data_IF_799628618929
#
_entry.id   IF_799628618929
#
_cell.length_a   1.000
_cell.length_b   1.000
_cell.length_c   1.000
_cell.angle_alpha   90.00
_cell.angle_beta   90.00
_cell.angle_gamma   90.00
#
_symmetry.space_group_name_H-M   'P 1'
#
loop_
_entity.id
_entity.type
_entity.pdbx_description
1 polymer ?
#
# COMPACT_ATOMS: atom_id res chain seq x y z
N UNK A 1 24.69 62.93 -35.60
CA UNK A 1 24.88 61.50 -35.18
C UNK A 1 24.51 60.63 -34.22
N UNK A 2 22.93 60.06 -33.95
CA UNK A 2 22.37 60.34 -32.82
C UNK A 2 22.58 58.83 -31.95
N UNK A 3 23.60 58.20 -31.68
CA UNK A 3 23.46 56.88 -30.80
C UNK A 3 21.85 56.77 -30.00
N UNK A 4 20.91 55.80 -30.56
CA UNK A 4 20.19 55.32 -29.86
C UNK A 4 20.53 54.33 -28.74
N UNK A 5 20.63 54.65 -27.40
CA UNK A 5 21.17 53.66 -26.69
C UNK A 5 19.16 52.36 -26.22
N UNK A 6 19.62 51.53 -26.77
CA UNK A 6 18.60 50.45 -27.15
C UNK A 6 18.08 50.11 -25.46
N UNK A 7 17.41 50.42 -25.11
CA UNK A 7 16.87 50.07 -23.98
C UNK A 7 16.79 48.49 -23.56
N UNK A 8 17.46 47.75 -22.84
CA UNK A 8 17.12 46.11 -22.97
C UNK A 8 15.69 45.88 -21.74
N UNK A 9 14.41 46.21 -22.31
CA UNK A 9 13.92 45.91 -21.32
C UNK A 9 14.08 44.66 -21.13
N UNK A 10 14.58 44.11 -19.92
CA UNK A 10 14.13 43.02 -18.68
C UNK A 10 12.83 42.74 -18.07
N UNK A 11 12.17 42.33 -19.39
CA UNK A 11 10.56 41.63 -18.84
C UNK A 11 10.91 40.26 -17.75
N UNK A 12 11.64 40.86 -16.78
CA UNK A 12 11.41 40.15 -15.91
C UNK A 12 9.81 39.62 -15.01
N UNK A 13 8.74 39.24 -15.42
CA UNK A 13 7.63 38.19 -15.29
C UNK A 13 7.94 38.71 -13.43
N UNK A 14 7.50 39.97 -12.89
CA UNK A 14 7.23 40.24 -11.80
C UNK A 14 5.79 39.45 -11.09
N UNK A 15 6.32 38.13 -10.67
CA UNK A 15 5.47 37.44 -10.06
C UNK A 15 4.78 38.16 -8.63
N UNK A 16 3.71 38.35 -8.86
CA UNK A 16 3.06 38.77 -7.54
C UNK A 16 2.94 37.83 -6.05
N UNK A 17 2.60 38.60 -4.98
CA UNK A 17 2.95 37.62 -3.76
C UNK A 17 1.98 36.98 -3.60
N UNK A 18 1.15 37.21 -4.00
CA UNK A 18 -0.42 36.00 -3.98
C UNK A 18 -0.30 34.84 -5.22
N UNK A 19 0.66 35.07 -6.31
CA UNK A 19 0.88 33.89 -7.03
C UNK A 19 2.29 33.14 -6.17
N UNK A 20 2.91 33.99 -5.65
CA UNK A 20 4.51 33.02 -5.31
C UNK A 20 3.73 32.12 -3.78
N UNK A 21 2.55 32.59 -3.18
CA UNK A 21 2.11 32.21 -2.33
C UNK A 21 0.99 30.84 -2.63
N UNK A 22 0.57 31.05 -3.84
CA UNK A 22 -0.37 30.00 -4.27
C UNK A 22 0.59 29.12 -5.06
N UNK A 23 1.64 29.38 -5.66
CA UNK A 23 2.68 28.05 -5.85
C UNK A 23 3.30 27.71 -4.78
N UNK A 24 3.78 28.19 -4.25
CA UNK A 24 4.58 27.14 -2.86
C UNK A 24 3.13 26.11 -1.93
N UNK A 25 1.95 26.88 -1.88
CA UNK A 25 0.83 25.90 -1.37
C UNK A 25 0.20 24.84 -2.39
N UNK A 26 0.21 25.07 -3.49
CA UNK A 26 -0.01 24.34 -4.66
C UNK A 26 1.34 23.38 -4.90
N UNK A 27 2.31 23.22 -4.90
CA UNK A 27 3.57 23.02 -4.69
C UNK A 27 3.56 21.82 -3.74
N UNK A 28 2.94 22.19 -2.23
CA UNK A 28 2.86 21.19 -1.25
C UNK A 28 1.76 20.33 -1.27
N UNK A 29 0.77 20.39 -1.91
CA UNK A 29 -0.65 19.64 -1.80
C UNK A 29 -0.14 18.56 -3.28
N UNK A 30 0.37 19.34 -4.24
CA UNK A 30 0.68 18.53 -5.46
C UNK A 30 1.73 17.02 -5.13
N UNK A 31 2.67 17.30 -3.95
CA UNK A 31 3.59 16.57 -3.58
C UNK A 31 2.69 15.62 -2.53
N UNK A 32 2.02 15.88 -1.75
CA UNK A 32 0.79 15.54 -1.20
C UNK A 32 -0.03 14.18 -1.54
N UNK A 33 -0.51 14.99 -2.43
CA UNK A 33 -1.42 14.25 -3.36
C UNK A 33 -0.77 13.45 -4.49
N UNK A 34 0.53 13.52 -5.47
CA UNK A 34 1.04 12.65 -5.57
C UNK A 34 1.96 11.39 -5.05
N UNK A 35 2.35 11.25 -3.80
CA UNK A 35 2.24 10.27 -2.70
C UNK A 35 1.34 9.57 -1.78
N UNK A 36 0.27 10.38 -1.57
CA UNK A 36 -1.13 9.29 -1.55
C UNK A 36 -1.42 8.67 -2.18
N UNK A 37 -1.81 8.87 -3.58
CA UNK A 37 -1.85 7.98 -4.78
C UNK A 37 -0.61 6.88 -4.90
N UNK A 38 0.39 7.63 -4.66
CA UNK A 38 1.48 6.05 -4.86
C UNK A 38 1.30 4.69 -3.94
N UNK A 39 1.40 5.54 -2.89
CA UNK A 39 0.87 4.95 -1.53
C UNK A 39 -0.10 3.97 -1.58
N UNK A 40 -1.34 4.35 -1.90
CA UNK A 40 -2.72 3.55 -1.76
C UNK A 40 -2.29 2.58 -3.18
N UNK A 41 -1.49 2.85 -4.21
CA UNK A 41 -1.63 1.81 -5.52
C UNK A 41 -0.59 0.75 -5.03
N UNK A 42 0.64 1.15 -4.47
CA UNK A 42 1.38 -0.10 -3.36
C UNK A 42 0.33 -0.50 -2.84
N UNK A 43 0.02 -0.52 -1.74
CA UNK A 43 -1.12 -0.99 -0.59
C UNK A 43 -2.04 -2.15 -1.53
N UNK A 44 -2.80 -1.35 -2.41
CA UNK A 44 -3.45 -1.95 -3.27
C UNK A 44 -2.83 -3.46 -3.81
N UNK A 45 -1.59 -3.28 -4.78
CA UNK A 45 -1.46 -3.93 -5.18
C UNK A 45 -0.34 -5.47 -3.97
N UNK A 46 -0.30 -4.99 -3.05
CA UNK A 46 0.03 -5.91 -1.89
C UNK A 46 -0.90 -6.70 -1.25
N UNK A 47 -1.86 -5.84 -1.25
CA UNK A 47 -3.55 -6.50 -0.57
C UNK A 47 -4.15 -7.28 -1.48
N UNK A 48 -3.55 -7.47 -2.65
CA UNK A 48 -3.60 -8.71 -4.27
C UNK A 48 -3.15 -9.66 -4.04
N UNK A 49 -1.66 -9.52 -3.79
CA UNK A 49 -1.41 -10.41 -3.81
C UNK A 49 -1.07 -10.94 -2.66
N UNK A 50 -1.28 -10.97 -1.68
CA UNK A 50 -1.40 -11.63 -0.37
C UNK A 50 -2.65 -12.39 -0.33
N UNK A 51 -3.72 -11.84 -0.84
CA UNK A 51 -5.57 -12.50 -0.69
C UNK A 51 -5.20 -13.27 -1.72
N UNK A 52 -4.72 -13.23 -2.79
CA UNK A 52 -4.69 -14.47 -3.97
C UNK A 52 -3.88 -15.15 -4.00
N UNK A 53 -2.81 -15.26 -3.12
CA UNK A 53 -1.78 -16.28 -2.73
C UNK A 53 -2.20 -17.14 -1.89
N UNK A 54 -2.29 -16.96 -0.90
CA UNK A 54 -3.12 -17.09 0.65
C UNK A 54 -4.39 -18.13 -0.03
N UNK A 55 -5.34 -17.28 -0.56
CA UNK A 55 -6.00 -18.41 -1.09
C UNK A 55 -6.21 -19.42 -1.91
N UNK A 56 -5.30 -19.14 -2.84
CA UNK A 56 -4.42 -20.57 -3.64
C UNK A 56 -3.50 -21.35 -2.86
N UNK A 57 -2.86 -21.03 -1.72
CA UNK A 57 -2.39 -22.05 -1.04
C UNK A 57 -3.47 -22.50 -0.04
N UNK A 58 -4.01 -22.16 0.50
CA UNK A 58 -5.20 -22.39 1.47
C UNK A 58 -6.08 -24.01 0.68
N UNK A 59 -6.83 -23.21 -0.97
CA UNK A 59 -7.02 -23.84 -1.51
C UNK A 59 -6.72 -25.32 -1.86
N UNK A 60 -5.01 -25.40 -2.07
CA UNK A 60 -4.14 -26.35 -2.47
C UNK A 60 -4.55 -27.17 -1.08
N UNK A 61 -4.27 -26.92 -0.11
CA UNK A 61 -4.40 -27.87 1.00
C UNK A 61 -5.80 -28.32 1.37
N UNK A 62 -6.53 -28.16 0.97
CA UNK A 62 -8.15 -28.26 1.23
C UNK A 62 -8.46 -29.39 -0.24
N UNK A 63 -7.73 -29.54 -1.09
CA UNK A 63 -8.19 -30.16 -2.53
C UNK A 63 -6.94 -31.41 -1.84
N UNK A 64 -5.72 -31.51 -1.29
CA UNK A 64 -5.28 -32.55 -0.99
C UNK A 64 -5.72 -33.54 0.15
N UNK A 65 -6.26 -32.46 1.68
CA UNK A 65 -7.14 -33.00 2.37
C UNK A 65 -8.30 -33.92 1.92
N UNK A 66 -9.28 -33.19 1.51
CA UNK A 66 -9.90 -34.21 0.41
C UNK A 66 -9.89 -35.47 -0.29
N UNK A 67 -8.14 -35.42 -1.43
CA UNK A 67 -7.87 -36.36 -1.19
C UNK A 67 -7.36 -37.83 -0.05
N UNK A 68 -6.93 -37.15 0.73
CA UNK A 68 -6.74 -37.66 2.09
C UNK A 68 -7.84 -38.66 2.42
N UNK A 69 -9.01 -37.93 2.62
CA UNK A 69 -10.42 -37.98 3.41
C UNK A 69 -11.02 -39.19 2.48
N UNK A 70 -11.03 -39.13 1.25
CA UNK A 70 -11.69 -40.39 0.41
C UNK A 70 -10.99 -41.42 0.07
N UNK A 71 -9.30 -41.16 0.25
CA UNK A 71 -8.68 -42.42 0.64
C UNK A 71 -8.87 -43.19 1.82
N UNK A 72 -9.35 -42.72 3.22
CA UNK A 72 -9.31 -42.69 4.47
C UNK A 72 -10.49 -43.57 4.72
N UNK A 73 -11.80 -43.18 4.05
CA UNK A 73 -13.23 -43.62 4.04
C UNK A 73 -13.24 -44.62 3.32
N UNK A 74 -12.47 -45.00 2.05
CA UNK A 74 -12.06 -46.09 1.38
C UNK A 74 -11.42 -47.23 2.30
N UNK A 75 -10.40 -46.94 2.57
CA UNK A 75 -9.77 -47.67 3.74
C UNK A 75 -10.50 -48.37 4.79
N UNK A 76 -11.08 -47.37 5.46
CA UNK A 76 -11.88 -47.55 6.63
C UNK A 76 -12.71 -48.77 6.02
N UNK A 77 -13.86 -49.21 4.97
CA UNK A 77 -14.78 -49.38 4.43
C UNK A 77 -14.23 -50.80 4.37
N UNK A 78 -13.02 -51.04 3.64
CA UNK A 78 -11.82 -52.24 3.48
C UNK A 78 -12.06 -52.99 4.36
N UNK A 79 -11.11 -52.00 5.67
CA UNK A 79 -11.03 -52.49 7.04
C UNK A 79 -12.00 -53.39 7.35
N UNK A 80 -13.77 -52.96 7.45
CA UNK A 80 -14.73 -53.34 8.11
C UNK A 80 -14.74 -54.57 7.21
N UNK A 81 -14.81 -54.58 5.75
CA UNK A 81 -15.29 -55.74 4.94
C UNK A 81 -14.23 -57.09 5.84
N UNK A 82 -13.23 -56.51 5.91
CA UNK A 82 -12.01 -57.57 6.30
C UNK A 82 -12.05 -58.27 7.36
N UNK A 83 -13.06 -57.45 8.62
CA UNK A 83 -12.89 -57.75 9.86
C UNK A 83 -13.96 -58.81 9.95
N UNK A 84 -15.45 -58.50 9.63
CA UNK A 84 -16.93 -58.76 9.72
C UNK A 84 -16.77 -59.65 8.95
N UNK A 85 -16.62 -59.91 7.78
CA UNK A 85 -16.82 -61.11 6.80
C UNK A 85 -18.32 -61.30 6.47
N UNK A 86 -19.10 -60.52 7.05
CA UNK A 86 -20.59 -61.12 7.07
C UNK A 86 -21.50 -59.65 6.32
N UNK A 87 -21.63 -59.81 5.36
CA UNK A 87 -22.95 -59.27 4.59
C UNK A 87 -22.41 -57.61 4.31
N UNK A 88 -21.77 -56.92 4.41
CA UNK A 88 -21.37 -55.38 3.70
C UNK A 88 -20.98 -55.61 1.97
N UNK A 89 -21.75 -54.60 1.56
CA UNK A 89 -21.36 -54.50 0.38
C UNK A 89 -20.01 -53.94 -0.26
N UNK A 90 -19.82 -54.43 -0.72
CA UNK A 90 -18.02 -54.46 -1.89
C UNK A 90 -18.20 -52.87 -1.91
N UNK A 91 -17.16 -52.04 -0.67
CA UNK A 91 -17.33 -51.07 -1.09
C UNK A 91 -16.64 -50.41 -3.14
N UNK A 92 -16.59 -49.51 -3.32
CA UNK A 92 -16.47 -49.06 -4.88
C UNK A 92 -15.63 -48.12 -4.90
N UNK A 93 -14.59 -48.15 -5.42
CA UNK A 93 -13.64 -47.20 -5.33
C UNK A 93 -14.08 -45.97 -6.75
N UNK A 94 -14.67 -45.24 -6.27
CA UNK A 94 -14.89 -43.63 -7.35
C UNK A 94 -13.70 -43.12 -7.82
N UNK A 95 -13.16 -43.74 -9.06
CA UNK A 95 -11.92 -43.41 -9.91
C UNK A 95 -12.20 -42.08 -10.41
N UNK A 96 -13.51 -41.95 -10.96
CA UNK A 96 -13.88 -40.62 -11.64
C UNK A 96 -13.51 -39.11 -10.15
N UNK A 97 -14.30 -39.30 -9.67
CA UNK A 97 -14.47 -38.49 -8.35
C UNK A 97 -12.66 -37.90 -7.98
N UNK A 98 -12.08 -38.96 -7.86
CA UNK A 98 -10.47 -39.17 -7.57
C UNK A 98 -9.57 -37.85 -8.77
N UNK A 99 -10.38 -38.53 -10.09
CA UNK A 99 -9.50 -37.30 -11.53
C UNK A 99 -9.27 -36.25 -11.22
N UNK A 100 -11.07 -35.96 -11.05
CA UNK A 100 -11.49 -34.88 -11.24
C UNK A 100 -10.71 -33.64 -9.64
N UNK A 101 -10.13 -34.46 -8.46
CA UNK A 101 -9.57 -33.91 -7.27
C UNK A 101 -8.39 -33.68 -7.68
N UNK A 102 -7.74 -34.59 -8.37
CA UNK A 102 -6.34 -34.22 -8.73
C UNK A 102 -6.08 -33.05 -9.87
N UNK A 103 -6.85 -33.19 -10.88
CA UNK A 103 -7.09 -31.97 -11.57
C UNK A 103 -6.91 -30.87 -11.07
N UNK A 104 -7.89 -30.40 -9.90
CA UNK A 104 -8.03 -30.05 -9.11
C UNK A 104 -7.14 -29.27 -8.23
N UNK A 105 -6.41 -29.89 -8.03
CA UNK A 105 -4.70 -30.16 -7.40
C UNK A 105 -3.70 -29.75 -7.96
N UNK A 106 -3.38 -29.94 -9.20
CA UNK A 106 -2.51 -29.80 -10.25
C UNK A 106 -2.62 -28.33 -10.67
N UNK A 107 -3.92 -28.18 -10.83
CA UNK A 107 -4.71 -26.79 -11.88
C UNK A 107 -4.41 -25.61 -10.26
N UNK A 108 -4.32 -25.94 -9.47
CA UNK A 108 -4.54 -25.16 -7.83
C UNK A 108 -3.07 -24.89 -7.31
N UNK A 109 -2.29 -25.72 -7.58
CA UNK A 109 -0.53 -25.60 -7.54
C UNK A 109 0.22 -25.30 -8.60
N UNK A 110 -0.39 -24.96 -10.11
CA UNK A 110 0.03 -24.41 -11.18
C UNK A 110 1.08 -23.20 -11.43
N UNK A 111 1.06 -22.41 -10.16
CA UNK A 111 1.68 -21.32 -10.23
C UNK A 111 2.81 -21.58 -8.60
N UNK A 112 2.91 -22.93 -8.31
CA UNK A 112 3.52 -23.14 -7.42
C UNK A 112 4.86 -23.60 -7.89
N UNK A 113 6.29 -23.26 -6.79
CA UNK A 113 7.53 -23.62 -7.04
C UNK A 113 7.70 -24.86 -7.84
N UNK A 114 8.73 -25.21 -8.46
CA UNK A 114 9.54 -26.53 -8.94
C UNK A 114 9.38 -28.02 -7.84
N UNK A 115 9.36 -27.61 -7.20
CA UNK A 115 9.16 -28.26 -5.25
C UNK A 115 8.04 -28.96 -5.38
N UNK A 116 7.34 -27.86 -4.59
CA UNK A 116 6.26 -28.13 -4.54
C UNK A 116 5.38 -28.88 -5.71
N UNK A 117 5.11 -28.62 -7.25
CA UNK A 117 4.98 -29.00 -8.37
C UNK A 117 5.10 -31.07 -7.96
N UNK A 118 6.95 -31.04 -8.08
CA UNK A 118 6.95 -32.33 -7.85
C UNK A 118 6.81 -33.54 -6.88
N UNK A 119 5.82 -32.96 -5.74
CA UNK A 119 5.43 -33.55 -4.39
C UNK A 119 3.75 -33.54 -5.25
N UNK A 120 3.02 -33.12 -5.66
CA UNK A 120 2.20 -32.89 -6.19
C UNK A 120 2.07 -33.88 -7.33
N UNK A 121 2.77 -34.61 -8.20
CA UNK A 121 3.57 -35.40 -9.04
C UNK A 121 2.94 -36.33 -7.89
N UNK A 122 3.75 -36.82 -7.11
CA UNK A 122 4.51 -37.84 -5.95
C UNK A 122 2.95 -38.31 -5.40
N UNK A 123 2.08 -37.22 -5.79
CA UNK A 123 0.48 -37.49 -4.84
C UNK A 123 0.06 -38.07 -5.97
N UNK A 124 -0.20 -37.50 -6.92
CA UNK A 124 -0.66 -38.12 -8.02
C UNK A 124 -0.26 -39.76 -8.28
N UNK A 125 1.04 -40.14 -8.34
CA UNK A 125 1.43 -41.32 -8.45
C UNK A 125 1.37 -42.43 -7.53
N UNK A 126 1.70 -41.90 -6.12
CA UNK A 126 0.92 -43.30 -5.02
C UNK A 126 -0.60 -43.13 -5.12
N UNK A 127 -1.33 -42.41 -5.55
CA UNK A 127 -2.68 -42.24 -5.32
C UNK A 127 -3.45 -43.61 -6.71
N UNK A 128 -2.51 -43.06 -7.99
CA UNK A 128 -2.86 -44.06 -9.25
C UNK A 128 -2.16 -45.45 -8.73
N UNK A 129 -1.38 -45.94 -7.91
CA UNK A 129 -0.81 -47.08 -7.49
C UNK A 129 -1.51 -47.25 -6.65
N UNK A 130 -2.52 -46.72 -5.24
CA UNK A 130 -3.51 -46.88 -4.83
C UNK A 130 -4.92 -47.36 -5.22
N UNK A 131 -5.03 -46.60 -6.03
CA UNK A 131 -6.61 -47.04 -7.00
C UNK A 131 -6.30 -48.38 -7.51
N UNK A 132 -5.50 -48.32 -8.79
CA UNK A 132 -5.05 -49.80 -9.32
C UNK A 132 -4.75 -50.86 -8.60
N UNK A 133 -4.19 -51.02 -7.48
CA UNK A 133 -4.57 -52.04 -6.44
C UNK A 133 -5.73 -52.26 -6.06
N UNK A 134 -6.74 -51.25 -5.50
CA UNK A 134 -7.91 -51.01 -5.00
C UNK A 134 -8.76 -51.66 -6.28
N UNK A 135 -8.57 -51.34 -7.60
CA UNK A 135 -9.20 -52.46 -8.59
C UNK A 135 -9.15 -53.94 -8.60
N UNK A 136 -8.61 -54.18 -7.77
CA UNK A 136 -8.10 -55.55 -7.83
C UNK A 136 -9.33 -56.32 -6.88
N UNK A 137 -9.77 -55.66 -5.86
CA UNK A 137 -10.62 -55.86 -4.97
C UNK A 137 -11.55 -57.12 -4.93
N UNK A 138 -12.37 -56.58 -6.07
CA UNK A 138 -13.16 -57.92 -6.78
C UNK A 138 -12.69 -58.78 -7.14
N UNK A 139 -11.48 -59.11 -7.63
CA UNK A 139 -11.06 -60.51 -8.27
C UNK A 139 -10.63 -61.03 -7.20
N UNK A 140 -9.87 -60.47 -5.99
CA UNK A 140 -9.36 -61.12 -5.11
C UNK A 140 -10.58 -62.11 -3.82
N UNK A 141 -11.36 -61.17 -3.66
CA UNK A 141 -12.81 -60.97 -3.26
C UNK A 141 -13.18 -62.62 -3.32
N UNK A 142 -13.39 -63.28 -4.74
CA UNK A 142 -14.13 -63.90 -5.48
C UNK A 142 -13.22 -64.78 -5.59
N UNK A 143 -11.39 -64.79 -4.96
CA UNK A 143 -10.60 -65.86 -5.10
C UNK A 143 -10.81 -66.69 -4.65
N UNK A 144 -10.87 -68.09 -4.35
CA UNK A 144 -10.58 -69.32 -3.87
C UNK A 144 -8.77 -69.29 -2.89
N UNK A 145 -8.12 -68.88 -3.97
CA UNK A 145 -6.42 -68.69 -3.62
C UNK A 145 -5.90 -67.95 -3.19
N UNK A 146 -6.74 -66.42 -3.45
CA UNK A 146 -5.88 -65.10 -2.32
C UNK A 146 -6.62 -65.32 -1.52
N UNK A 147 -5.65 -64.90 -0.15
CA UNK A 147 -6.61 -64.27 1.18
C UNK A 147 -6.62 -62.77 0.94
N UNK A 148 -7.89 -62.55 1.10
CA UNK A 148 -8.38 -61.02 0.99
C UNK A 148 -7.28 -60.18 1.93
N UNK A 149 -7.13 -60.77 3.14
CA UNK A 149 -6.81 -60.24 4.49
C UNK A 149 -4.88 -59.85 4.13
N UNK A 150 -4.54 -60.80 3.45
CA UNK A 150 -2.99 -60.85 3.17
C UNK A 150 -2.79 -59.99 1.95
N UNK A 151 -3.89 -59.64 1.06
CA UNK A 151 -3.34 -58.92 0.15
C UNK A 151 -3.69 -57.47 0.50
N UNK A 152 -5.16 -57.26 1.60
CA UNK A 152 -4.51 -56.01 2.13
C UNK A 152 -3.32 -55.53 2.82
N UNK A 153 -2.36 -56.56 3.71
CA UNK A 153 -1.98 -55.74 4.79
C UNK A 153 -0.43 -55.64 3.45
N UNK A 154 -0.46 -56.73 2.97
CA UNK A 154 0.90 -56.87 1.96
C UNK A 154 0.91 -55.83 0.69
N UNK A 155 -0.30 -55.80 0.00
CA UNK A 155 -0.29 -55.10 -1.32
C UNK A 155 -0.99 -53.63 -1.41
N UNK A 156 -2.29 -53.70 -0.35
CA UNK A 156 -2.93 -52.29 -0.51
C UNK A 156 -2.86 -51.49 0.57
N UNK A 157 -2.27 -51.73 1.90
CA UNK A 157 -2.25 -50.70 3.33
C UNK A 157 -0.92 -50.20 2.61
N UNK A 158 0.56 -50.59 2.50
CA UNK A 158 1.35 -49.82 2.14
C UNK A 158 1.32 -49.09 0.72
N UNK A 159 0.47 -49.10 -0.32
CA UNK A 159 0.12 -47.95 -1.00
C UNK A 159 -0.42 -47.22 -0.50
N UNK A 160 -1.53 -47.27 0.30
CA UNK A 160 -2.21 -46.18 1.16
C UNK A 160 -1.23 -45.58 2.03
N UNK A 161 -0.68 -46.27 2.64
CA UNK A 161 0.49 -45.16 3.71
C UNK A 161 1.30 -44.32 2.88
N UNK A 162 1.62 -45.11 1.37
CA UNK A 162 2.76 -44.14 0.43
C UNK A 162 2.16 -42.97 0.24
N UNK A 163 0.62 -42.93 -0.23
CA UNK A 163 -0.35 -41.81 -0.53
C UNK A 163 -0.49 -40.69 0.71
N UNK A 164 -0.64 -41.21 1.70
CA UNK A 164 -0.98 -40.58 2.99
C UNK A 164 0.54 -39.75 3.55
N UNK A 165 1.54 -40.17 2.83
CA UNK A 165 2.86 -39.89 3.77
C UNK A 165 2.86 -38.83 2.28
N UNK A 166 2.54 -39.10 0.82
CA UNK A 166 2.50 -38.11 -0.47
C UNK A 166 1.94 -36.88 0.02
N UNK A 167 0.63 -37.02 0.43
CA UNK A 167 -0.44 -35.70 0.92
C UNK A 167 0.13 -34.84 2.13
N UNK A 168 0.75 -35.62 3.37
CA UNK A 168 1.36 -34.95 4.33
C UNK A 168 2.82 -33.98 4.13
N UNK A 169 3.16 -34.66 2.85
CA UNK A 169 4.83 -33.80 2.72
C UNK A 169 4.30 -32.85 2.02
N UNK A 170 3.69 -32.78 0.85
CA UNK A 170 2.84 -31.77 -0.17
C UNK A 170 2.07 -30.95 0.97
N UNK A 171 1.32 -31.05 2.07
CA UNK A 171 0.70 -30.15 2.76
C UNK A 171 1.91 -29.32 3.69
N UNK A 172 3.02 -30.12 4.06
CA UNK A 172 3.98 -29.38 4.77
C UNK A 172 4.61 -28.74 3.85
N UNK A 173 5.16 -28.46 2.64
CA UNK A 173 5.68 -27.99 1.82
C UNK A 173 5.12 -26.67 1.96
N UNK A 174 3.44 -26.61 1.02
CA UNK A 174 2.22 -25.77 0.96
C UNK A 174 2.38 -24.79 2.27
N UNK A 175 2.65 -25.32 3.91
CA UNK A 175 2.67 -24.48 5.06
C UNK A 175 4.01 -23.96 5.10
N UNK A 176 5.01 -24.13 4.74
CA UNK A 176 6.32 -23.45 4.76
C UNK A 176 6.72 -22.43 3.39
N UNK A 177 5.58 -22.30 2.56
CA UNK A 177 5.44 -21.71 1.70
C UNK A 177 4.65 -20.36 1.62
N UNK A 178 3.58 -20.67 2.58
CA UNK A 178 2.69 -19.87 3.30
C UNK A 178 3.28 -18.98 4.27
N UNK A 179 4.19 -20.02 5.82
CA UNK A 179 4.92 -19.02 6.10
C UNK A 179 6.08 -18.29 5.79
N UNK A 180 6.71 -18.61 4.89
CA UNK A 180 7.36 -17.86 3.89
C UNK A 180 7.23 -16.21 3.40
N UNK A 181 5.84 -16.74 2.85
CA UNK A 181 5.31 -15.87 2.37
C UNK A 181 4.36 -14.81 3.48
N UNK A 182 4.36 -15.21 4.51
CA UNK A 182 3.55 -14.58 5.65
C UNK A 182 4.79 -13.84 6.19
N UNK A 183 6.29 -13.82 6.47
CA UNK A 183 7.52 -12.87 6.40
C UNK A 183 7.60 -12.14 5.82
N UNK A 184 7.66 -12.69 4.23
CA UNK A 184 7.75 -11.52 3.27
C UNK A 184 6.42 -10.60 3.47
N UNK A 185 5.96 -10.66 3.84
CA UNK A 185 4.26 -10.22 4.09
C UNK A 185 5.22 -9.13 5.05
N UNK A 186 5.29 -9.32 6.11
CA UNK A 186 6.09 -8.53 7.22
C UNK A 186 6.58 -7.39 6.63
N UNK A 187 8.09 -8.15 6.14
CA UNK A 187 9.18 -7.06 5.50
C UNK A 187 8.38 -6.32 4.02
N UNK A 188 7.38 -6.60 3.60
CA UNK A 188 6.78 -6.08 2.49
C UNK A 188 5.65 -5.01 2.93
N UNK A 189 4.94 -4.98 3.55
CA UNK A 189 4.14 -4.33 5.20
C UNK A 189 5.06 -3.13 5.64
N UNK A 190 6.45 -3.36 5.70
CA UNK A 190 7.20 -2.10 6.24
C UNK A 190 7.53 -0.91 4.86
N UNK A 191 7.91 -2.03 4.05
CA UNK A 191 8.38 -1.22 2.64
C UNK A 191 6.85 -0.03 2.01
N UNK A 192 5.89 -1.29 2.12
CA UNK A 192 4.37 -0.24 1.59
C UNK A 192 4.21 0.72 2.04
N UNK A 193 4.62 0.87 3.67
CA UNK A 193 4.37 1.96 4.68
C UNK A 193 5.45 3.14 4.75
N UNK A 194 6.41 2.62 4.38
CA UNK A 194 7.66 3.61 4.93
C UNK A 194 7.39 4.84 3.49
N UNK A 195 7.04 4.51 2.09
CA UNK A 195 6.39 5.59 1.88
C UNK A 195 6.00 6.94 2.13
N UNK A 196 4.44 6.19 2.98
CA UNK A 196 3.73 6.72 3.38
C UNK A 196 4.52 7.73 4.83
N UNK A 197 4.99 7.07 5.72
CA UNK A 197 5.45 7.86 6.62
C UNK A 197 6.63 9.15 6.11
N UNK A 198 7.66 8.62 5.03
CA UNK A 198 8.36 9.58 4.74
C UNK A 198 7.65 10.88 4.08
N UNK A 199 6.66 10.60 3.12
CA UNK A 199 5.38 11.67 3.24
C UNK A 199 5.33 12.76 3.40
N UNK A 200 4.77 11.86 5.35
CA UNK A 200 4.41 12.65 5.87
C UNK A 200 5.58 13.26 6.38
N UNK A 201 6.50 12.87 6.71
CA UNK A 201 7.53 13.75 7.14
C UNK A 201 8.14 14.60 6.67
N UNK A 202 8.36 14.57 4.92
CA UNK A 202 8.58 15.42 4.10
C UNK A 202 7.13 16.67 4.32
N UNK A 203 6.23 16.55 4.39
CA UNK A 203 4.68 17.06 4.40
C UNK A 203 5.31 18.00 5.33
N UNK A 204 5.02 17.37 6.27
CA UNK A 204 5.70 18.18 7.89
C UNK A 204 6.59 19.14 7.61
N UNK A 205 7.89 18.70 7.26
CA UNK A 205 8.75 19.85 7.21
C UNK A 205 8.62 21.14 5.84
N UNK A 206 7.97 20.80 5.23
CA UNK A 206 7.30 21.33 3.84
C UNK A 206 6.26 22.55 4.86
N UNK A 207 5.58 21.96 5.57
CA UNK A 207 4.42 23.11 5.88
C UNK A 207 5.28 23.93 7.18
N UNK A 208 5.93 23.37 7.79
CA UNK A 208 7.01 24.11 8.99
C UNK A 208 7.75 25.01 7.94
N UNK A 209 8.54 24.89 6.95
CA UNK A 209 8.97 25.41 6.01
C UNK A 209 8.18 27.30 5.33
N UNK A 210 6.47 26.69 5.31
CA UNK A 210 5.93 27.92 4.41
C UNK A 210 5.42 28.32 5.76
N UNK A 211 4.73 28.15 6.82
CA UNK A 211 4.72 29.12 8.09
C UNK A 211 5.69 29.59 8.40
N UNK A 212 7.32 29.16 8.14
CA UNK A 212 8.45 29.97 8.69
C UNK A 212 8.19 31.22 7.42
N UNK A 213 8.33 30.82 6.33
CA UNK A 213 7.90 31.80 5.40
C UNK A 213 6.90 32.56 5.23
N UNK A 214 5.59 32.45 5.77
CA UNK A 214 4.82 33.08 6.14
C UNK A 214 4.94 34.58 7.67
N UNK A 215 5.92 33.75 8.09
CA UNK A 215 6.12 34.42 9.08
C UNK A 215 6.99 35.88 9.40
N UNK A 216 8.23 35.47 7.98
CA UNK A 216 8.95 36.21 7.82
C UNK A 216 8.72 37.09 6.86
N UNK A 217 8.20 36.96 5.89
CA UNK A 217 7.44 37.90 4.40
C UNK A 217 6.70 38.93 4.75
N UNK A 218 5.53 37.83 5.70
CA UNK A 218 4.25 38.71 5.51
C UNK A 218 4.08 39.37 6.73
N UNK A 219 4.48 38.51 8.16
CA UNK A 219 3.45 38.56 9.55
C UNK A 219 4.49 39.94 9.69
N UNK A 220 5.69 39.95 9.78
CA UNK A 220 7.01 40.59 10.16
C UNK A 220 6.97 42.45 9.56
N UNK A 221 7.12 42.46 8.71
CA UNK A 221 6.49 44.00 7.39
C UNK A 221 5.07 44.00 7.91
N UNK A 222 4.45 43.49 8.27
CA UNK A 222 2.77 44.06 8.45
C UNK A 222 2.97 44.79 9.37
N UNK A 223 3.64 43.65 10.57
CA UNK A 223 3.42 44.47 11.74
C UNK A 223 4.39 45.86 12.57
N UNK A 224 6.13 45.58 11.76
CA UNK A 224 6.24 47.07 11.52
C UNK A 224 5.90 47.89 10.58
N UNK A 225 4.75 48.11 10.06
CA UNK A 225 4.14 48.96 9.41
C UNK A 225 3.12 49.52 10.53
N UNK A 226 2.00 48.64 10.48
CA UNK A 226 1.02 48.74 11.75
C UNK A 226 2.02 49.68 13.28
N UNK A 227 2.94 49.64 13.34
CA UNK A 227 3.88 50.27 14.51
C UNK A 227 4.23 51.16 14.30
N UNK A 228 4.95 51.41 13.35
CA UNK A 228 5.51 52.50 12.37
C UNK A 228 4.20 53.46 12.07
N UNK A 229 3.43 53.24 11.62
CA UNK A 229 1.66 53.93 11.98
C UNK A 229 1.13 54.41 13.30
N UNK A 230 1.47 53.88 14.02
CA UNK A 230 0.78 53.54 15.35
C UNK A 230 1.69 54.65 16.10
N UNK A 231 2.85 54.95 15.82
CA UNK A 231 3.80 56.02 16.92
C UNK A 231 3.70 56.98 15.68
N UNK A 232 3.58 57.12 14.37
CA UNK A 232 3.44 58.32 13.54
C UNK A 232 1.94 59.27 14.56
N UNK A 233 0.58 58.13 14.33
CA UNK A 233 -0.44 58.82 15.11
C UNK A 233 -0.70 59.25 16.24
N UNK A 234 0.38 58.44 17.17
CA UNK A 234 0.00 58.75 18.84
C UNK A 234 1.15 59.86 19.13
N UNK A 235 2.51 59.55 18.43
CA UNK A 235 3.39 60.13 19.13
C UNK A 235 4.13 61.70 18.32
N UNK A 236 3.21 61.84 17.01
CA UNK A 236 3.67 62.70 16.31
C UNK A 236 4.77 62.49 15.78
N UNK A 237 6.08 61.61 15.38
CA UNK A 237 7.04 60.78 14.90
C UNK A 237 6.68 60.38 13.36
N UNK A 238 8.06 61.15 12.58
CA UNK A 238 7.55 60.98 11.34
C UNK A 238 7.73 59.33 10.37
N UNK A 239 6.72 59.02 9.80
CA UNK A 239 6.75 58.05 9.36
C UNK A 239 8.06 57.93 8.46
N UNK A 240 9.07 56.39 8.82
CA UNK A 240 9.86 55.90 8.17
C UNK A 240 9.84 54.69 8.14
N UNK A 241 9.90 54.07 7.55
CA UNK A 241 9.38 52.26 7.51
C UNK A 241 10.60 52.11 5.83
N UNK A 242 11.20 51.46 5.54
CA UNK A 242 11.83 50.83 4.46
C UNK A 242 11.61 49.37 4.03
N UNK A 243 11.56 48.96 3.36
CA UNK A 243 11.89 47.29 2.72
C UNK A 243 11.98 47.64 1.47
N UNK A 244 13.33 46.47 1.09
CA UNK A 244 13.97 46.44 0.43
C UNK A 244 12.76 45.28 -0.55
N UNK A 245 13.16 45.34 -1.54
CA UNK A 245 12.16 44.42 -2.98
C UNK A 245 11.28 45.54 -3.65
N UNK A 246 10.07 44.73 -4.61
CA UNK A 246 9.40 46.07 -4.93
C UNK A 246 7.89 44.84 -5.72
N UNK A 247 7.26 43.99 -4.27
CA UNK A 247 6.31 43.82 -4.07
C UNK A 247 5.47 44.77 -3.13
N UNK A 248 4.33 43.87 -3.14
CA UNK A 248 2.63 44.73 -2.76
C UNK A 248 3.05 44.93 -1.20
N UNK A 249 3.78 44.44 -0.34
CA UNK A 249 4.26 45.04 0.68
C UNK A 249 5.12 46.62 0.55
N UNK A 250 6.02 46.66 0.12
CA UNK A 250 6.47 47.77 -0.28
C UNK A 250 5.35 48.72 -0.92
N UNK A 251 4.82 48.41 -1.73
CA UNK A 251 4.02 49.58 -2.31
C UNK A 251 2.27 49.70 -1.22
N UNK A 252 2.24 48.96 -0.69
CA UNK A 252 1.25 49.44 0.68
C UNK A 252 2.61 50.26 1.28
N UNK A 253 3.41 49.66 1.87
CA UNK A 253 4.10 51.10 3.07
C UNK A 253 4.49 52.37 2.29
N UNK A 254 4.66 52.52 0.60
CA UNK A 254 5.09 53.40 -0.11
C UNK A 254 3.54 54.61 0.05
N UNK A 255 2.25 53.95 -0.06
CA UNK A 255 1.33 54.56 -0.62
C UNK A 255 0.33 55.27 1.13
N UNK A 256 1.60 54.09 2.64
CA UNK A 256 1.18 54.68 3.60
C UNK A 256 2.21 56.23 3.75
N UNK A 257 3.38 55.64 3.66
CA UNK A 257 4.30 56.66 3.59
C UNK A 257 3.62 58.40 2.98
N UNK A 258 3.10 58.30 2.09
CA UNK A 258 2.87 59.66 1.24
C UNK A 258 1.34 59.92 1.56
N UNK A 259 1.33 59.24 2.11
CA UNK A 259 -0.74 59.62 2.91
C UNK A 259 0.09 60.48 4.65
N UNK A 260 0.82 59.77 5.16
CA UNK A 260 1.77 60.19 6.21
C UNK A 260 2.23 61.73 6.26
N UNK A 261 2.85 61.51 5.31
CA UNK A 261 3.52 63.38 4.76
C UNK A 261 2.80 63.76 4.22
N UNK A 262 1.09 64.04 3.62
CA UNK A 262 0.80 64.58 3.35
C UNK A 262 -0.40 65.06 4.64
N UNK A 263 -0.27 64.36 5.23
CA UNK A 263 -1.09 64.57 6.86
C UNK A 263 -0.25 65.77 7.34
N UNK A 264 0.88 65.01 7.80
CA UNK A 264 1.81 66.14 8.16
C UNK A 264 2.06 67.57 7.68
N UNK A 265 1.82 67.61 6.06
CA UNK A 265 2.01 69.02 5.54
C UNK A 265 0.21 69.83 5.83
N UNK A 266 -0.70 69.09 5.94
CA UNK A 266 -2.04 69.58 6.15
C UNK A 266 -2.06 69.67 7.63
N UNK A 267 -1.94 69.51 8.67
CA UNK A 267 -1.15 69.85 10.05
C UNK A 267 -0.80 70.85 10.67
N UNK A 268 0.59 70.86 9.43
CA UNK A 268 1.03 72.55 9.86
C UNK A 268 0.67 73.67 8.94
N UNK A 269 -0.12 73.07 7.95
CA UNK A 269 -0.40 74.73 7.36
C UNK A 269 -2.01 74.86 8.20
N UNK A 270 -2.81 73.75 8.94
CA UNK A 270 -3.88 74.61 9.70
C UNK A 270 -2.99 75.23 11.32
N UNK A 271 -1.82 74.53 11.79
CA UNK A 271 -1.41 75.15 13.03
C UNK A 271 -0.92 76.83 12.19
N UNK A 272 0.28 77.01 11.30
CA UNK A 272 0.24 78.33 10.59
C UNK A 272 -1.18 79.08 10.23
N UNK A 273 -2.45 78.59 10.11
CA UNK A 273 -3.48 79.35 10.33
C UNK A 273 -4.03 79.72 11.49
N UNK A 274 -3.52 78.86 12.13
CA UNK A 274 -4.27 79.30 13.52
C UNK A 274 -3.42 80.44 14.33
N UNK A 275 -2.19 80.32 13.85
CA UNK A 275 -0.93 81.17 14.94
C UNK A 275 -1.09 82.63 14.29
N UNK A 276 -1.53 82.82 12.84
CA UNK A 276 -1.75 84.05 11.94
C UNK A 276 -3.45 84.91 12.67
N UNK A 277 -4.81 83.58 13.22
CA UNK A 277 -5.33 84.38 13.29
C UNK A 277 -5.90 84.58 15.10
N UNK A 278 -5.14 84.34 15.72
CA UNK A 278 -4.10 85.10 17.45
C UNK A 278 -3.41 86.24 17.44
N UNK A 279 -2.77 86.73 16.03
CA UNK A 279 -2.40 88.36 15.69
C UNK A 279 -3.26 89.08 15.30
N UNK A 280 -4.19 89.20 14.92
CA UNK A 280 -5.25 90.02 14.92
C UNK A 280 -5.96 90.06 16.09
#
# INVERSE_FOLDING_TARGET
MSLKKARKDNNEQRFGLGLKLCMSIGSIVAVLLLSSLISVMEYSKMSRYVSDGISKDINSINVARQLSDVANEYNLDLLALIGDGSGQQMPLFDAESFMDKCDRLRTALKESNASTLALADSVEYSYAAYMLTSLELPEVYSSDFIDTREWYFNRLQPRYQRLRRSIDLLSQAIYENLSNKSEDFDSGYYRSIMPGIVTAGVGLVLVLMLLFFLQFYYVKPLYRIAAALKRHSTQNRKYNVDFEGDDQIKQINDGIRELAEENDQLRRRITALKSGSKTE
#
